data_IF_055362936474
#
_entry.id   IF_055362936474
#
_cell.length_a   1.000
_cell.length_b   1.000
_cell.length_c   1.000
_cell.angle_alpha   90.00
_cell.angle_beta   90.00
_cell.angle_gamma   90.00
#
_symmetry.space_group_name_H-M   'P 1'
#
loop_
_entity.id
_entity.type
_entity.pdbx_description
1 polymer ?
#
# COMPACT_ATOMS: atom_id res chain seq x y z
N UNK A 1 -28.51 -26.82 -40.73
CA UNK A 1 -28.44 -25.24 -41.09
C UNK A 1 -29.32 -24.66 -40.10
N UNK A 2 -28.16 -23.51 -39.08
CA UNK A 2 -29.33 -22.80 -38.06
C UNK A 2 -29.32 -21.55 -38.65
N UNK A 3 -30.46 -21.14 -38.23
CA UNK A 3 -31.31 -19.96 -38.80
C UNK A 3 -30.63 -18.99 -38.54
N UNK A 4 -30.38 -17.86 -39.54
CA UNK A 4 -29.57 -16.56 -39.16
C UNK A 4 -29.81 -15.68 -38.03
N UNK A 5 -31.27 -16.29 -37.13
CA UNK A 5 -30.86 -15.63 -35.79
C UNK A 5 -30.97 -15.96 -34.78
N UNK A 6 -30.46 -17.22 -34.67
CA UNK A 6 -29.44 -17.80 -33.32
C UNK A 6 -28.42 -17.44 -33.53
N UNK A 7 -27.41 -17.49 -35.08
CA UNK A 7 -26.05 -17.06 -35.04
C UNK A 7 -25.89 -15.63 -34.32
N UNK A 8 -27.13 -14.90 -34.73
CA UNK A 8 -26.53 -13.10 -34.31
C UNK A 8 -27.02 -13.52 -32.97
N UNK A 9 -27.56 -13.99 -32.15
CA UNK A 9 -27.73 -14.14 -30.61
C UNK A 9 -26.54 -14.43 -30.21
N UNK A 10 -26.10 -15.64 -30.86
CA UNK A 10 -24.85 -16.60 -30.09
C UNK A 10 -23.45 -14.94 -30.33
N UNK A 11 -23.50 -14.40 -31.81
CA UNK A 11 -22.48 -13.34 -31.39
C UNK A 11 -22.46 -12.26 -30.64
N UNK A 12 -23.73 -11.58 -30.04
CA UNK A 12 -24.14 -10.62 -29.44
C UNK A 12 -23.72 -11.47 -27.88
N UNK A 13 -24.10 -12.82 -27.44
CA UNK A 13 -23.84 -13.04 -25.82
C UNK A 13 -22.19 -13.51 -26.06
N UNK A 14 -21.34 -13.69 -27.17
CA UNK A 14 -20.04 -13.39 -27.20
C UNK A 14 -19.48 -11.97 -27.23
N UNK A 15 -20.20 -11.47 -27.53
CA UNK A 15 -19.42 -9.92 -27.78
C UNK A 15 -20.02 -8.99 -26.16
N UNK A 16 -21.21 -9.04 -25.57
CA UNK A 16 -21.39 -9.12 -24.41
C UNK A 16 -20.72 -9.64 -23.19
N UNK A 17 -20.18 -11.11 -23.68
CA UNK A 17 -19.08 -11.45 -22.44
C UNK A 17 -17.66 -11.24 -22.17
N UNK A 18 -17.30 -10.84 -23.94
CA UNK A 18 -16.23 -9.92 -23.94
C UNK A 18 -16.20 -8.65 -23.55
N UNK A 19 -17.55 -7.55 -23.47
CA UNK A 19 -17.61 -6.21 -22.59
C UNK A 19 -17.48 -6.57 -20.89
N UNK A 20 -18.01 -8.07 -20.48
CA UNK A 20 -18.06 -7.91 -19.01
C UNK A 20 -16.31 -8.28 -19.05
N UNK A 21 -15.64 -9.16 -19.54
CA UNK A 21 -14.11 -9.34 -19.39
C UNK A 21 -13.04 -8.45 -19.40
N UNK A 22 -13.56 -7.16 -20.19
CA UNK A 22 -12.83 -5.95 -20.31
C UNK A 22 -12.95 -5.06 -19.03
N UNK A 23 -14.16 -5.23 -18.47
CA UNK A 23 -14.41 -3.97 -17.54
C UNK A 23 -14.21 -5.00 -16.36
N UNK A 24 -14.20 -6.37 -16.22
CA UNK A 24 -13.42 -6.88 -14.88
C UNK A 24 -11.73 -6.80 -15.18
N UNK A 25 -10.94 -6.69 -16.08
CA UNK A 25 -9.80 -6.47 -16.74
C UNK A 25 -9.45 -4.88 -16.24
N UNK A 26 -10.05 -3.91 -16.83
CA UNK A 26 -10.11 -2.61 -16.11
C UNK A 26 -10.19 -2.49 -14.38
N UNK A 27 -11.17 -2.75 -13.81
CA UNK A 27 -10.93 -2.71 -12.49
C UNK A 27 -10.01 -3.47 -11.69
N UNK A 28 -9.59 -4.58 -11.91
CA UNK A 28 -8.36 -5.46 -11.79
C UNK A 28 -6.92 -4.33 -11.74
N UNK A 29 -6.73 -4.08 -12.88
CA UNK A 29 -5.92 -2.77 -13.07
C UNK A 29 -5.93 -1.38 -12.41
N UNK A 30 -7.38 -1.19 -12.03
CA UNK A 30 -7.39 -0.16 -11.07
C UNK A 30 -6.89 -0.38 -9.41
N UNK A 31 -7.57 -1.57 -9.15
CA UNK A 31 -6.92 -2.10 -8.33
C UNK A 31 -5.47 -2.04 -7.84
N UNK A 32 -4.68 -2.80 -8.46
CA UNK A 32 -3.39 -3.15 -8.57
C UNK A 32 -2.70 -1.78 -8.43
N UNK A 33 -3.55 -1.14 -9.57
CA UNK A 33 -2.83 0.58 -9.21
C UNK A 33 -2.66 1.31 -8.14
N UNK A 34 -4.23 1.06 -7.44
CA UNK A 34 -4.61 1.79 -5.94
C UNK A 34 -3.43 0.98 -5.02
N UNK A 35 -3.33 -0.41 -4.95
CA UNK A 35 -2.59 -1.05 -3.92
C UNK A 35 -1.19 -0.76 -4.05
N UNK A 36 -0.57 -0.42 -5.19
CA UNK A 36 0.71 -0.13 -5.42
C UNK A 36 0.70 1.46 -5.35
N UNK A 37 -0.23 2.34 -4.54
CA UNK A 37 0.21 3.84 -4.52
C UNK A 37 0.26 3.93 -2.78
N UNK A 38 -0.37 3.00 -2.29
CA UNK A 38 -0.15 2.69 -0.90
C UNK A 38 1.00 2.29 -0.37
N UNK A 39 1.42 1.17 -1.44
CA UNK A 39 2.59 0.24 -0.43
C UNK A 39 3.46 1.74 -0.90
N UNK A 40 3.80 1.93 -2.39
CA UNK A 40 4.46 3.01 -2.21
C UNK A 40 4.81 4.45 -0.98
N UNK A 41 3.16 4.75 -0.24
CA UNK A 41 3.43 5.73 0.66
C UNK A 41 3.57 5.37 1.83
N UNK A 42 3.51 3.75 2.21
CA UNK A 42 3.86 3.10 3.40
C UNK A 42 5.08 2.96 3.47
N UNK A 43 5.84 2.15 2.15
CA UNK A 43 7.44 2.35 2.18
C UNK A 43 8.07 3.60 2.19
N UNK A 44 7.75 4.73 1.92
CA UNK A 44 8.27 5.88 2.02
C UNK A 44 8.05 6.51 3.77
N UNK A 45 6.84 6.40 4.52
CA UNK A 45 6.83 6.35 5.96
C UNK A 45 7.53 5.59 6.86
N UNK A 46 8.04 4.20 6.18
CA UNK A 46 8.82 3.50 6.86
C UNK A 46 10.21 3.61 6.75
N UNK A 47 10.45 4.30 6.08
CA UNK A 47 12.07 4.87 5.69
C UNK A 47 12.15 6.30 6.42
N UNK A 48 11.16 6.95 6.27
CA UNK A 48 11.28 8.17 7.24
C UNK A 48 11.41 7.63 8.64
N UNK A 49 10.12 6.68 9.14
CA UNK A 49 10.23 6.67 10.42
C UNK A 49 11.77 6.05 10.64
N UNK A 50 12.62 4.80 9.85
CA UNK A 50 14.03 4.40 10.12
C UNK A 50 14.92 5.90 10.41
N UNK A 51 14.88 6.53 9.86
CA UNK A 51 15.68 7.86 10.36
C UNK A 51 15.40 7.95 11.44
N UNK A 52 13.87 8.83 11.85
CA UNK A 52 13.55 8.79 13.50
C UNK A 52 14.10 7.91 14.43
N UNK A 53 14.09 6.98 14.02
CA UNK A 53 14.42 5.64 15.41
C UNK A 53 16.47 5.50 15.15
N UNK A 54 16.95 5.56 14.26
CA UNK A 54 18.64 5.98 14.35
C UNK A 54 18.47 7.06 14.74
N UNK A 55 17.97 8.38 15.09
CA UNK A 55 18.53 9.72 15.79
C UNK A 55 18.22 9.14 17.40
N UNK A 56 16.65 8.73 17.77
CA UNK A 56 16.04 8.17 18.83
C UNK A 56 17.64 7.71 19.89
N UNK A 57 17.92 6.33 19.15
CA UNK A 57 18.92 5.41 19.11
C UNK A 57 20.18 5.81 19.48
N UNK A 58 21.13 6.53 18.72
CA UNK A 58 22.13 7.67 19.15
C UNK A 58 21.60 8.39 19.92
N UNK A 59 20.90 9.13 20.30
CA UNK A 59 20.74 9.80 21.21
C UNK A 59 20.57 9.18 22.28
N UNK A 60 19.92 8.18 22.91
CA UNK A 60 19.41 7.31 24.04
C UNK A 60 20.76 6.49 24.35
N UNK A 61 21.60 5.78 23.55
CA UNK A 61 22.77 5.53 23.99
C UNK A 61 23.92 6.39 23.98
N UNK A 62 23.62 7.80 23.56
CA UNK A 62 24.75 8.86 24.48
C UNK A 62 24.47 9.14 25.84
N UNK A 63 23.00 9.10 26.14
CA UNK A 63 22.20 9.39 27.55
C UNK A 63 22.80 8.15 28.06
N UNK A 64 22.63 6.79 27.98
CA UNK A 64 22.71 5.83 28.76
C UNK A 64 24.34 5.99 29.24
N UNK A 65 25.25 5.45 28.12
CA UNK A 65 26.41 6.27 28.54
C UNK A 65 27.01 7.38 29.45
N UNK A 66 26.36 8.43 29.74
CA UNK A 66 26.68 9.51 30.55
C UNK A 66 25.85 9.16 31.56
N UNK A 67 24.47 8.40 32.06
CA UNK A 67 23.77 7.64 33.44
C UNK A 67 25.05 6.96 34.08
N UNK A 68 25.62 5.61 32.76
CA UNK A 68 26.36 4.89 33.02
C UNK A 68 27.75 5.32 33.73
N UNK A 69 28.43 6.41 32.98
CA UNK A 69 29.59 6.81 33.88
C UNK A 69 29.14 7.79 35.51
N UNK A 70 28.09 8.41 35.29
CA UNK A 70 27.38 8.66 36.72
C UNK A 70 27.20 7.85 37.76
N UNK A 71 26.28 6.65 37.74
CA UNK A 71 26.17 5.34 38.35
C UNK A 71 27.77 4.70 38.73
N UNK A 72 28.59 4.64 37.86
CA UNK A 72 30.00 4.20 38.35
C UNK A 72 30.51 4.87 39.61
N UNK A 73 30.33 6.03 39.15
CA UNK A 73 31.13 7.11 40.09
C UNK A 73 29.93 7.38 41.59
N UNK A 74 29.00 6.73 41.83
CA UNK A 74 27.95 6.83 43.26
C UNK A 74 27.54 7.66 43.13
N UNK A 75 27.13 9.03 41.82
CA UNK A 75 26.14 9.80 41.75
C UNK A 75 24.73 9.61 41.17
N UNK A 76 24.15 8.52 40.89
CA UNK A 76 23.17 8.20 40.26
C UNK A 76 22.43 6.91 40.83
N UNK A 77 21.36 6.09 40.66
CA UNK A 77 20.49 5.14 41.15
C UNK A 77 20.84 4.29 40.04
N UNK A 78 20.53 2.95 40.31
CA UNK A 78 20.82 1.85 39.00
C UNK A 78 19.46 1.65 38.56
N UNK A 79 18.19 2.14 39.43
CA UNK A 79 17.26 2.14 38.71
C UNK A 79 16.93 2.66 37.58
N UNK A 80 17.49 4.27 37.30
CA UNK A 80 17.52 4.92 36.20
C UNK A 80 18.32 4.63 35.11
N UNK A 81 19.56 4.19 35.52
CA UNK A 81 20.38 3.25 34.66
C UNK A 81 19.77 2.48 33.70
N UNK A 82 18.92 1.39 34.70
CA UNK A 82 18.05 0.22 34.00
C UNK A 82 16.91 0.52 33.17
N UNK A 83 16.34 1.33 33.81
CA UNK A 83 15.18 2.19 32.39
C UNK A 83 15.88 2.92 31.59
N UNK A 84 16.42 3.85 31.60
CA UNK A 84 17.07 3.89 30.09
C UNK A 84 17.64 2.82 29.09
N UNK A 85 18.53 1.89 29.60
CA UNK A 85 18.43 0.61 28.68
C UNK A 85 17.62 0.14 28.45
N UNK A 86 16.56 0.03 29.26
CA UNK A 86 14.87 -0.91 29.03
C UNK A 86 14.72 0.12 27.44
N UNK A 87 14.63 1.31 27.58
CA UNK A 87 14.29 2.42 26.41
C UNK A 87 15.01 1.90 25.36
N UNK A 88 15.93 1.91 25.42
CA UNK A 88 17.48 1.79 23.99
C UNK A 88 17.08 0.83 23.45
N UNK A 89 16.89 -0.32 24.52
CA UNK A 89 16.54 -1.89 23.98
C UNK A 89 14.98 -1.58 23.15
N UNK A 90 14.05 -1.01 23.68
CA UNK A 90 12.57 -0.64 22.85
C UNK A 90 12.65 -0.06 21.56
N UNK A 91 13.31 1.00 21.63
CA UNK A 91 13.43 2.13 20.39
C UNK A 91 14.63 0.77 19.45
N UNK A 92 15.32 -0.17 19.55
CA UNK A 92 16.16 -0.87 18.89
C UNK A 92 15.24 -2.03 18.10
N UNK A 93 14.47 -2.94 19.27
CA UNK A 93 13.36 -3.62 18.55
C UNK A 93 12.53 -3.04 18.08
N UNK A 94 12.08 -1.29 17.94
CA UNK A 94 10.78 -0.92 16.79
C UNK A 94 11.78 -1.02 15.89
N UNK A 95 12.84 -0.34 15.26
CA UNK A 95 13.92 -0.14 14.34
C UNK A 95 14.01 -1.68 14.05
N UNK A 96 14.22 -2.21 14.66
CA UNK A 96 13.85 -4.14 13.80
C UNK A 96 12.39 -4.33 13.18
N UNK A 97 11.84 -3.89 13.81
CA UNK A 97 10.17 -4.35 13.33
C UNK A 97 9.82 -3.09 12.17
N UNK A 98 10.32 -2.04 12.24
CA UNK A 98 10.19 -1.05 10.62
C UNK A 98 11.31 -1.88 9.43
N UNK A 99 12.20 -2.25 10.00
CA UNK A 99 13.16 -2.84 8.89
C UNK A 99 12.56 -4.08 8.35
N UNK A 100 11.70 -4.98 9.26
CA UNK A 100 11.21 -6.60 8.88
C UNK A 100 9.77 -5.72 8.08
N UNK A 101 9.10 -4.51 8.17
CA UNK A 101 7.89 -4.33 7.46
C UNK A 101 8.50 -3.78 6.16
N UNK A 102 9.55 -2.84 6.00
CA UNK A 102 10.45 -2.44 4.68
C UNK A 102 10.50 -3.58 3.97
N UNK A 103 11.26 -4.98 4.46
CA UNK A 103 11.59 -5.69 3.65
C UNK A 103 10.27 -6.72 3.08
N UNK A 104 9.04 -6.76 4.10
CA UNK A 104 8.01 -7.36 3.36
C UNK A 104 7.77 -6.74 2.05
N UNK A 105 7.42 -5.22 2.25
CA UNK A 105 7.05 -4.63 1.52
C UNK A 105 7.78 -4.33 0.43
N UNK A 106 9.04 -4.11 0.37
CA UNK A 106 9.76 -4.41 -0.66
C UNK A 106 9.12 -5.96 -1.84
N UNK A 107 9.57 -7.07 -0.98
CA UNK A 107 9.02 -7.94 -1.31
C UNK A 107 7.46 -8.35 -2.31
N UNK A 108 6.75 -7.79 -1.49
CA UNK A 108 5.57 -7.31 -2.19
C UNK A 108 6.14 -6.85 -3.28
N UNK A 109 5.90 -4.81 -3.66
CA UNK A 109 6.59 -4.59 -4.72
C UNK A 109 7.91 -5.36 -5.38
N UNK A 110 7.91 -5.82 -5.18
CA UNK A 110 9.64 -6.41 -6.54
C UNK A 110 8.17 -7.69 -7.02
N UNK A 111 7.52 -8.29 -6.57
CA UNK A 111 6.60 -9.27 -7.42
C UNK A 111 5.56 -8.39 -8.23
N UNK A 112 4.85 -7.01 -7.81
CA UNK A 112 3.99 -6.81 -8.29
C UNK A 112 4.46 -5.44 -9.53
N UNK A 113 6.16 -5.57 -9.27
CA UNK A 113 6.26 -4.60 -10.77
C UNK A 113 7.08 -5.46 -11.45
N UNK A 114 7.31 -6.63 -11.07
CA UNK A 114 8.12 -8.12 -11.85
C UNK A 114 9.86 -7.37 -11.67
N UNK A 115 10.26 -6.89 -10.52
CA UNK A 115 11.66 -6.18 -10.78
C UNK A 115 12.64 -7.51 -10.77
N UNK A 116 14.33 -7.38 -10.71
CA UNK A 116 15.26 -8.27 -10.59
C UNK A 116 15.37 -8.33 -8.45
N UNK A 117 15.15 -9.56 -7.95
CA UNK A 117 15.38 -9.48 -6.74
C UNK A 117 16.64 -8.60 -6.25
N UNK A 118 17.63 -8.51 -6.51
CA UNK A 118 18.25 -7.63 -6.45
C UNK A 118 18.16 -5.97 -5.80
N UNK A 119 16.88 -5.98 -6.87
CA UNK A 119 16.64 -4.07 -7.06
C UNK A 119 15.86 -3.37 -5.53
N UNK A 120 16.16 -2.45 -5.20
CA UNK A 120 15.20 -1.82 -4.55
C UNK A 120 14.61 -0.99 -4.70
N UNK A 121 13.32 -0.79 -4.62
CA UNK A 121 12.38 0.16 -4.49
C UNK A 121 12.18 1.23 -3.68
N UNK A 122 13.04 2.45 -4.36
CA UNK A 122 12.62 3.40 -3.40
C UNK A 122 11.43 4.67 -3.83
N UNK A 123 10.90 4.88 -2.77
CA UNK A 123 9.65 5.65 -3.21
C UNK A 123 10.08 7.34 -3.35
N UNK A 124 9.93 7.87 -4.40
CA UNK A 124 9.85 9.36 -4.89
C UNK A 124 8.66 10.19 -4.05
N UNK A 125 8.68 10.74 -3.04
CA UNK A 125 7.76 11.81 -2.70
C UNK A 125 8.13 13.00 -3.07
N UNK A 126 7.30 13.78 -4.17
CA UNK A 126 7.40 15.36 -4.22
C UNK A 126 6.71 15.91 -2.97
N UNK A 127 7.54 16.24 -2.28
CA UNK A 127 6.64 17.39 -0.83
C UNK A 127 6.76 18.61 -1.34
N UNK A 128 6.45 18.68 -2.52
CA UNK A 128 5.97 19.99 -3.10
C UNK A 128 4.24 20.47 -2.31
N UNK A 129 4.31 21.36 -1.51
CA UNK A 129 2.88 22.09 -0.82
C UNK A 129 2.28 21.96 -2.19
N UNK A 130 1.18 20.79 -2.06
CA UNK A 130 0.23 20.89 -3.10
C UNK A 130 -0.52 22.23 -3.02
N UNK A 131 0.01 23.02 -4.77
CA UNK A 131 -0.79 24.56 -4.93
C UNK A 131 -1.97 23.68 -4.54
N UNK A 132 -2.96 24.88 -4.05
CA UNK A 132 -4.20 24.65 -3.60
C UNK A 132 -5.03 24.28 -5.11
N UNK A 133 -5.07 23.00 -5.25
CA UNK A 133 -6.50 22.44 -5.82
C UNK A 133 -7.81 22.50 -5.86
N UNK A 134 -8.40 23.55 -6.41
CA UNK A 134 -9.74 23.67 -6.45
C UNK A 134 -10.41 22.13 -6.92
N UNK A 135 -10.74 21.56 -6.24
CA UNK A 135 -11.84 20.01 -6.60
C UNK A 135 -13.07 20.52 -7.22
N UNK A 136 -13.48 20.56 -8.40
CA UNK A 136 -14.60 20.48 -8.93
C UNK A 136 -15.25 19.45 -9.40
N UNK A 137 -15.97 19.04 -7.36
CA UNK A 137 -16.39 17.52 -6.84
C UNK A 137 -17.82 17.41 -8.03
N UNK A 138 -18.68 18.53 -8.15
CA UNK A 138 -19.59 18.33 -8.87
C UNK A 138 -19.40 17.66 -10.44
N UNK A 139 -17.99 18.00 -11.40
CA UNK A 139 -17.44 17.76 -12.47
C UNK A 139 -16.97 16.52 -12.24
N UNK A 140 -16.29 16.33 -11.23
CA UNK A 140 -15.30 14.87 -11.10
C UNK A 140 -16.02 13.69 -10.28
N UNK A 141 -17.79 14.15 -10.41
CA UNK A 141 -18.88 12.61 -9.89
C UNK A 141 -19.48 12.42 -11.43
N UNK A 142 -19.81 13.84 -12.38
CA UNK A 142 -19.98 12.92 -13.32
C UNK A 142 -19.41 12.40 -14.58
N UNK A 143 -17.86 12.75 -14.21
CA UNK A 143 -16.57 12.15 -15.13
C UNK A 143 -16.85 10.43 -14.33
N UNK A 144 -17.11 10.75 -13.18
CA UNK A 144 -16.72 9.28 -12.71
C UNK A 144 -18.04 8.40 -13.20
N UNK A 145 -19.33 9.02 -12.85
CA UNK A 145 -20.34 8.52 -13.47
C UNK A 145 -20.19 7.86 -15.07
N UNK A 146 -19.66 8.11 -15.59
CA UNK A 146 -19.12 7.81 -17.44
C UNK A 146 -18.07 6.95 -16.98
N UNK A 147 -17.17 7.53 -16.33
CA UNK A 147 -16.03 6.30 -16.17
C UNK A 147 -16.46 4.59 -15.26
N UNK A 148 -17.45 5.10 -14.26
CA UNK A 148 -17.73 4.18 -13.62
C UNK A 148 -19.65 3.30 -14.15
N UNK A 149 -19.83 3.81 -15.67
CA UNK A 149 -21.16 2.56 -15.88
C UNK A 149 -20.29 1.02 -16.20
N UNK A 150 -20.60 0.92 -15.03
CA UNK A 150 -20.58 -0.78 -14.72
C UNK A 150 -21.93 -1.10 -15.51
N UNK A 151 -21.59 -1.65 -16.37
CA UNK A 151 -22.23 -2.45 -17.57
C UNK A 151 -23.41 -3.14 -16.55
N UNK A 152 -24.47 -2.60 -16.73
CA UNK A 152 -25.62 -3.18 -15.74
C UNK A 152 -25.28 -4.66 -16.78
N UNK A 153 -24.91 -5.58 -15.16
CA UNK A 153 -25.07 -7.25 -16.00
C UNK A 153 -26.66 -7.68 -15.73
N UNK A 154 -27.24 -7.08 -16.76
CA UNK A 154 -28.85 -7.46 -17.37
C UNK A 154 -28.61 -8.46 -16.88
N UNK A 155 -29.61 -8.78 -15.96
CA UNK A 155 -30.28 -10.67 -15.17
C UNK A 155 -30.25 -11.24 -16.04
N UNK A 156 -29.70 -12.04 -16.68
CA UNK A 156 -30.05 -12.89 -17.56
C UNK A 156 -31.29 -13.72 -16.75
N UNK A 157 -32.31 -13.45 -17.70
CA UNK A 157 -33.51 -14.70 -16.76
C UNK A 157 -33.34 -15.84 -17.47
N UNK A 158 -32.71 -16.45 -16.16
CA UNK A 158 -32.42 -18.42 -15.93
C UNK A 158 -33.55 -18.90 -16.07
N UNK A 159 -34.57 -19.00 -17.37
CA UNK A 159 -35.63 -19.79 -17.44
C UNK A 159 -34.93 -21.38 -17.27
N UNK A 160 -35.29 -21.94 -16.09
CA UNK A 160 -35.11 -23.37 -15.67
C UNK A 160 -36.59 -23.56 -16.45
N UNK A 161 -36.80 -24.64 -17.34
CA UNK A 161 -37.53 -25.70 -17.70
C UNK A 161 -37.64 -26.39 -16.61
N UNK A 162 -38.32 -26.67 -16.18
CA UNK A 162 -38.82 -28.13 -15.46
C UNK A 162 -39.90 -28.35 -16.47
N UNK A 163 -39.46 -30.20 -16.83
CA UNK A 163 -40.65 -31.05 -17.25
C UNK A 163 -41.92 -30.46 -18.14
#
# INVERSE_FOLDING_TARGET
MLPRGKRGKQVKVAEDDAKVQEAAFADLMRNLRYNLQLDFSQLATLNAQEKVYQNEISSAQNLVAAIQKSFDAGNTSMKDLIRLKALLFGLQNDMVENHRQVNDLQTELKTLLQTKETAFVYPLINDKPVETVTLDIPGLIEQAKKKQARLPVKSIPVKFGHT
#
